data_IF_424829955238
#
_entry.id   IF_424829955238
#
_cell.length_a   1.000
_cell.length_b   1.000
_cell.length_c   1.000
_cell.angle_alpha   90.00
_cell.angle_beta   90.00
_cell.angle_gamma   90.00
#
_symmetry.space_group_name_H-M   'P 1'
#
loop_
_entity.id
_entity.type
_entity.pdbx_description
1 polymer ?
#
# COMPACT_ATOMS: atom_id res chain seq x y z
N UNK A 1 -4.65 -36.45 -15.47
CA UNK A 1 -4.56 -35.58 -16.15
C UNK A 1 -5.47 -34.61 -15.59
N UNK A 2 -5.42 -33.59 -14.63
CA UNK A 2 -6.32 -32.58 -14.53
C UNK A 2 -7.00 -31.93 -15.16
N UNK A 3 -6.64 -31.65 -16.51
CA UNK A 3 -7.58 -31.30 -17.41
C UNK A 3 -8.57 -32.18 -17.97
N UNK A 4 -8.00 -33.66 -18.02
CA UNK A 4 -9.03 -34.37 -18.77
C UNK A 4 -10.11 -34.40 -17.87
N UNK A 5 -9.69 -34.72 -16.34
CA UNK A 5 -10.69 -34.91 -15.44
C UNK A 5 -12.02 -33.87 -15.34
N UNK A 6 -11.50 -32.49 -15.48
CA UNK A 6 -12.52 -31.21 -15.83
C UNK A 6 -13.31 -31.31 -17.19
N UNK A 7 -12.77 -32.06 -18.04
CA UNK A 7 -13.38 -31.78 -19.64
C UNK A 7 -14.61 -33.10 -19.47
N UNK A 8 -14.69 -33.69 -18.45
CA UNK A 8 -15.62 -34.96 -17.99
C UNK A 8 -16.39 -34.09 -17.10
N UNK A 9 -16.13 -33.20 -16.44
CA UNK A 9 -16.77 -32.18 -15.40
C UNK A 9 -16.40 -33.09 -14.30
N UNK A 10 -15.66 -33.85 -14.09
CA UNK A 10 -15.20 -34.51 -13.02
C UNK A 10 -14.46 -33.16 -11.52
N UNK A 11 -15.37 -32.41 -10.81
CA UNK A 11 -14.40 -31.42 -10.01
C UNK A 11 -14.55 -32.74 -8.03
N UNK A 12 -13.63 -32.91 -7.90
CA UNK A 12 -14.13 -33.32 -6.74
C UNK A 12 -13.06 -32.42 -5.26
N UNK A 13 -13.58 -31.08 -5.68
CA UNK A 13 -12.76 -29.84 -4.97
C UNK A 13 -14.14 -29.92 -4.15
N UNK A 14 -14.03 -29.84 -3.31
CA UNK A 14 -15.15 -30.03 -1.77
C UNK A 14 -14.87 -28.23 -1.40
N UNK A 15 -16.23 -27.43 -1.19
CA UNK A 15 -16.03 -26.19 -1.43
C UNK A 15 -15.41 -26.24 0.55
N UNK A 16 -14.47 -24.71 0.30
CA UNK A 16 -13.71 -24.42 1.28
C UNK A 16 -14.77 -22.71 1.98
N UNK A 17 -15.36 -22.69 2.82
CA UNK A 17 -15.86 -21.39 3.05
C UNK A 17 -14.94 -20.48 3.31
N UNK A 18 -14.03 -20.87 4.18
CA UNK A 18 -12.55 -20.12 4.76
C UNK A 18 -11.06 -20.59 4.07
N UNK A 19 -10.82 -19.51 3.88
CA UNK A 19 -9.56 -19.23 3.61
C UNK A 19 -8.71 -18.32 3.78
N UNK A 20 -7.35 -18.84 4.22
CA UNK A 20 -6.57 -17.30 5.07
C UNK A 20 -6.07 -16.18 3.96
N UNK A 21 -5.96 -15.18 4.13
CA UNK A 21 -5.67 -14.04 3.27
C UNK A 21 -4.29 -14.18 2.68
N UNK A 22 -3.56 -14.40 1.88
CA UNK A 22 -2.59 -14.95 0.85
C UNK A 22 -1.76 -13.29 0.93
N UNK A 23 -2.74 -12.14 0.80
CA UNK A 23 -1.97 -10.80 0.71
C UNK A 23 -3.12 -9.75 0.64
N UNK A 24 -2.60 -8.97 1.25
CA UNK A 24 -3.32 -7.36 1.67
C UNK A 24 -2.89 -6.46 0.54
N UNK A 25 -3.32 -5.87 -0.49
CA UNK A 25 -2.94 -4.85 -1.22
C UNK A 25 -4.11 -3.76 -1.53
N UNK A 26 -3.41 -2.37 -2.12
CA UNK A 26 -4.45 -1.66 -2.47
C UNK A 26 -3.89 -0.79 -3.52
N UNK A 27 -4.61 -0.50 -4.72
CA UNK A 27 -4.47 0.19 -6.15
C UNK A 27 -5.06 0.75 -6.00
N UNK A 28 -4.81 1.85 -7.31
CA UNK A 28 -5.55 3.11 -8.07
C UNK A 28 -5.19 3.00 -9.36
N UNK A 29 -6.32 3.14 -10.47
CA UNK A 29 -6.06 3.35 -11.78
C UNK A 29 -6.41 4.55 -11.47
N UNK A 30 -5.66 5.59 -12.63
CA UNK A 30 -5.47 6.94 -13.00
C UNK A 30 -6.40 7.14 -14.02
N UNK A 31 -7.30 8.10 -13.60
CA UNK A 31 -8.17 8.96 -15.11
C UNK A 31 -7.07 8.99 -15.89
N UNK A 32 -6.50 9.92 -15.88
CA UNK A 32 -5.02 10.04 -16.50
C UNK A 32 -3.74 9.44 -16.80
N UNK A 33 -3.10 9.13 -17.56
CA UNK A 33 -1.43 8.39 -17.31
C UNK A 33 -0.74 9.19 -16.81
N UNK A 34 0.22 9.15 -15.29
CA UNK A 34 0.81 9.73 -14.72
C UNK A 34 2.46 9.34 -14.79
N UNK A 35 2.73 10.29 -14.91
CA UNK A 35 4.76 10.59 -15.06
C UNK A 35 5.60 11.51 -13.68
N UNK A 36 4.83 12.23 -13.70
CA UNK A 36 4.70 13.21 -12.47
C UNK A 36 5.61 11.91 -11.13
N UNK A 37 6.69 12.40 -10.56
CA UNK A 37 6.80 11.54 -9.53
C UNK A 37 6.68 11.74 -8.18
N UNK A 38 6.84 12.81 -8.14
CA UNK A 38 5.87 13.86 -6.40
C UNK A 38 4.25 13.30 -6.55
N UNK A 39 3.36 13.27 -7.64
CA UNK A 39 2.07 12.34 -7.49
C UNK A 39 1.96 11.24 -7.23
N UNK A 40 2.78 10.60 -7.87
CA UNK A 40 3.15 9.23 -7.57
C UNK A 40 3.78 8.98 -6.02
N UNK A 41 4.40 9.42 -5.57
CA UNK A 41 4.58 9.38 -4.45
C UNK A 41 3.50 9.67 -3.72
N UNK A 42 3.01 10.77 -3.54
CA UNK A 42 1.39 10.88 -3.01
C UNK A 42 0.70 10.19 -2.68
N UNK A 43 0.17 8.91 -3.78
CA UNK A 43 -0.50 8.27 -4.26
C UNK A 43 -0.20 7.00 -3.23
N UNK A 44 1.15 6.37 -3.47
CA UNK A 44 1.81 5.72 -2.75
C UNK A 44 1.43 5.77 -1.37
N UNK A 45 1.62 7.29 -0.90
CA UNK A 45 1.49 7.49 1.10
C UNK A 45 -0.14 6.73 0.85
N UNK A 46 -1.36 7.44 0.25
CA UNK A 46 -2.39 7.04 0.61
C UNK A 46 -2.82 5.54 0.13
N UNK A 47 -1.70 5.04 -0.64
CA UNK A 47 -2.02 3.01 -0.64
C UNK A 47 -1.59 2.93 0.44
N UNK A 48 -0.65 2.95 0.94
CA UNK A 48 0.25 2.40 2.25
C UNK A 48 -0.51 2.65 3.37
N UNK A 49 -1.28 3.52 3.65
CA UNK A 49 -2.02 4.16 5.02
C UNK A 49 -3.29 2.96 4.75
N UNK A 50 -3.60 3.09 3.50
CA UNK A 50 -4.76 1.77 3.21
C UNK A 50 -4.66 0.40 3.59
N UNK A 51 -3.50 0.07 3.48
CA UNK A 51 -2.83 -1.26 3.12
C UNK A 51 -2.82 -1.69 4.97
N UNK A 52 -1.94 -0.58 5.83
CA UNK A 52 -1.71 -0.26 7.18
C UNK A 52 -2.52 -0.83 7.86
N UNK A 53 -4.17 0.20 7.74
CA UNK A 53 -4.83 -0.04 8.00
C UNK A 53 -5.78 -1.63 7.93
N UNK A 54 -5.20 -2.02 6.95
CA UNK A 54 -5.95 -3.56 6.86
C UNK A 54 -5.42 -4.37 6.78
N UNK A 55 -4.47 -4.17 6.98
CA UNK A 55 -3.17 -4.88 7.93
C UNK A 55 -3.26 -5.60 9.59
N UNK A 56 -3.26 -3.92 10.14
CA UNK A 56 -3.88 -3.89 11.35
C UNK A 56 -5.18 -4.57 11.90
N UNK A 57 -6.45 -3.96 11.06
CA UNK A 57 -7.61 -4.42 11.23
C UNK A 57 -7.94 -5.88 11.06
N UNK A 58 -6.66 -6.30 10.41
CA UNK A 58 -6.72 -7.76 10.02
C UNK A 58 -5.97 -8.96 11.29
N UNK A 59 -5.18 -7.98 12.29
CA UNK A 59 -4.15 -8.47 13.38
C UNK A 59 -3.42 -8.73 12.60
N UNK A 60 -2.38 -8.48 11.40
CA UNK A 60 -1.35 -9.31 10.72
C UNK A 60 -0.54 -8.29 10.31
N UNK A 61 0.45 -8.59 9.82
CA UNK A 61 1.78 -8.57 9.30
C UNK A 61 2.07 -8.78 8.32
N UNK A 62 2.86 -7.90 7.27
CA UNK A 62 3.59 -8.67 6.32
C UNK A 62 5.19 -8.72 5.53
N UNK A 63 5.50 -9.88 5.82
CA UNK A 63 6.94 -10.11 5.13
C UNK A 63 7.53 -9.57 3.76
N UNK A 64 6.61 -9.25 3.13
CA UNK A 64 7.34 -8.71 1.78
C UNK A 64 6.35 -7.67 1.43
N UNK A 65 7.07 -6.80 0.91
CA UNK A 65 6.38 -5.49 0.05
C UNK A 65 6.17 -5.92 -1.36
N UNK A 66 5.12 -5.57 -1.95
CA UNK A 66 5.43 -5.91 -3.44
C UNK A 66 4.45 -4.29 -4.42
N UNK A 67 5.18 -3.80 -5.10
CA UNK A 67 4.93 -2.68 -5.80
C UNK A 67 4.31 -3.33 -7.06
N UNK A 68 3.50 -2.80 -7.70
CA UNK A 68 2.75 -2.91 -8.84
C UNK A 68 2.04 -1.32 -9.54
N UNK A 69 3.30 -1.53 -10.92
CA UNK A 69 3.08 -0.54 -11.80
C UNK A 69 2.36 -1.01 -12.90
N UNK A 70 1.30 -0.52 -13.73
CA UNK A 70 1.04 -0.81 -15.28
C UNK A 70 1.18 0.63 -16.07
N UNK A 71 1.51 0.18 -17.29
CA UNK A 71 1.95 1.15 -18.20
C UNK A 71 0.81 1.84 -18.93
N UNK A 72 0.79 2.83 -19.89
CA UNK A 72 -0.67 3.09 -20.81
C UNK A 72 -1.03 1.90 -21.76
N UNK A 73 -0.27 1.07 -21.87
CA UNK A 73 -0.13 -0.46 -22.95
C UNK A 73 -0.65 -0.87 -22.37
N UNK A 74 -0.97 -1.36 -20.91
CA UNK A 74 -1.27 -2.36 -20.23
C UNK A 74 -0.38 -3.13 -19.60
N UNK A 75 1.17 -2.95 -19.97
CA UNK A 75 2.34 -3.96 -19.36
C UNK A 75 2.24 -3.46 -17.95
N UNK A 76 2.32 -4.64 -16.89
CA UNK A 76 2.24 -5.25 -16.19
C UNK A 76 3.79 -5.27 -15.03
N UNK A 77 4.69 -3.69 -14.33
CA UNK A 77 5.13 -4.32 -13.61
C UNK A 77 5.37 -4.57 -12.15
N UNK A 78 5.66 -5.61 -11.90
CA UNK A 78 5.70 -5.49 -10.54
C UNK A 78 7.48 -5.86 -9.54
N UNK A 79 7.27 -5.45 -8.63
CA UNK A 79 8.60 -5.69 -8.17
C UNK A 79 7.74 -5.81 -6.45
N UNK A 80 8.90 -6.60 -6.11
CA UNK A 80 8.64 -7.25 -4.63
C UNK A 80 10.49 -7.55 -3.60
N UNK A 81 9.78 -6.64 -2.31
CA UNK A 81 11.14 -7.00 -1.58
C UNK A 81 10.75 -7.77 -0.21
N UNK A 82 11.65 -8.44 -0.15
CA UNK A 82 11.38 -8.92 1.17
C UNK A 82 12.17 -8.56 2.52
N UNK A 83 11.40 -8.14 3.59
CA UNK A 83 11.97 -7.47 4.87
C UNK A 83 12.50 -8.05 5.72
N UNK A 84 13.72 -8.20 6.42
CA UNK A 84 14.09 -8.82 7.52
C UNK A 84 12.98 -8.95 8.71
N UNK A 85 12.61 -7.78 9.07
CA UNK A 85 11.00 -7.87 10.03
C UNK A 85 9.51 -7.95 9.52
N UNK A 86 9.25 -8.60 9.91
CA UNK A 86 7.64 -8.19 8.95
C UNK A 86 6.93 -7.23 9.79
N UNK A 87 5.99 -6.01 8.76
CA UNK A 87 5.78 -4.65 9.33
C UNK A 87 4.01 -4.16 8.73
N UNK A 88 3.34 -3.83 9.28
CA UNK A 88 2.26 -3.34 9.24
C UNK A 88 2.07 -1.51 9.17
N UNK A 89 3.37 -1.45 9.32
CA UNK A 89 3.37 0.31 9.03
C UNK A 89 3.35 0.82 8.35
N UNK A 90 2.44 1.47 7.95
CA UNK A 90 2.48 2.83 6.23
C UNK A 90 4.03 3.28 5.75
N UNK A 91 4.88 4.02 7.14
CA UNK A 91 5.81 4.43 6.53
C UNK A 91 7.22 3.22 6.00
N UNK A 92 6.61 2.02 6.92
CA UNK A 92 8.00 0.96 6.57
C UNK A 92 7.30 0.72 4.89
N UNK A 93 6.14 0.35 4.61
CA UNK A 93 5.44 0.17 3.03
C UNK A 93 5.67 1.38 2.38
N UNK A 94 5.57 2.61 2.73
CA UNK A 94 5.99 3.75 1.85
C UNK A 94 7.78 3.48 1.69
N UNK A 95 8.52 3.85 2.46
CA UNK A 95 9.64 3.69 1.91
C UNK A 95 10.42 2.38 1.50
N UNK A 96 9.72 1.34 1.60
CA UNK A 96 10.27 0.39 0.14
C UNK A 96 9.80 0.48 -0.63
N UNK A 97 8.07 1.39 -0.65
CA UNK A 97 7.79 1.48 -2.23
C UNK A 97 7.80 2.23 -3.30
N UNK A 98 8.74 3.77 -2.27
CA UNK A 98 9.32 4.48 -3.25
C UNK A 98 10.57 3.94 -3.48
N UNK A 99 11.56 3.15 -2.90
CA UNK A 99 12.92 2.96 -2.92
C UNK A 99 12.52 1.69 -4.66
N UNK A 100 11.76 1.34 -4.51
CA UNK A 100 11.19 0.52 -5.64
C UNK A 100 10.63 1.37 -6.96
N UNK A 101 9.81 2.21 -6.63
CA UNK A 101 8.81 3.12 -7.74
C UNK A 101 9.95 3.99 -8.06
N UNK A 102 11.15 4.75 -7.57
CA UNK A 102 12.22 5.54 -7.93
C UNK A 102 13.10 5.28 -9.22
N UNK A 103 13.09 3.57 -8.51
CA UNK A 103 13.67 2.91 -9.53
C UNK A 103 13.09 2.69 -11.53
N UNK A 104 12.27 2.95 -11.25
CA UNK A 104 11.08 2.47 -12.08
C UNK A 104 10.47 3.67 -12.80
N UNK A 105 10.16 5.11 -12.37
CA UNK A 105 9.58 6.13 -12.34
C UNK A 105 11.26 6.82 -12.95
N UNK A 106 11.29 7.29 -13.95
CA UNK A 106 12.33 8.29 -14.56
C UNK A 106 11.80 9.86 -14.50
N UNK A 107 10.77 10.31 -14.59
CA UNK A 107 9.61 11.28 -14.68
C UNK A 107 9.31 11.25 -16.19
N UNK A 108 9.76 10.18 -16.99
CA UNK A 108 9.39 10.18 -18.51
C UNK A 108 8.16 9.25 -18.87
N UNK A 109 8.70 7.67 -17.94
CA UNK A 109 7.53 6.95 -18.14
C UNK A 109 6.31 7.20 -17.86
N UNK A 110 5.09 7.28 -17.95
CA UNK A 110 3.69 7.66 -17.67
C UNK A 110 3.09 5.89 -17.26
N UNK A 111 2.20 6.21 -15.98
CA UNK A 111 1.61 4.97 -15.47
C UNK A 111 -0.16 5.54 -15.57
N UNK A 112 -0.55 3.86 -15.86
CA UNK A 112 -1.94 4.18 -15.47
C UNK A 112 -2.46 3.75 -14.34
N UNK A 113 -2.01 2.48 -13.45
CA UNK A 113 -2.40 1.86 -12.00
C UNK A 113 -0.97 2.13 -10.87
N UNK A 114 -1.10 2.45 -10.23
CA UNK A 114 -0.51 2.15 -9.05
C UNK A 114 -0.76 1.07 -7.83
N UNK A 115 -0.24 0.55 -7.36
CA UNK A 115 -0.55 -0.46 -6.44
C UNK A 115 0.35 -0.92 -5.21
N UNK A 116 0.30 -1.20 -4.35
CA UNK A 116 1.38 -1.66 -2.92
C UNK A 116 0.71 -2.84 -2.59
N UNK A 117 1.67 -3.58 -2.19
CA UNK A 117 0.59 -4.94 -0.96
C UNK A 117 1.67 -5.20 -0.23
N UNK A 118 1.42 -6.14 1.07
CA UNK A 118 2.08 -6.73 1.52
C UNK A 118 1.70 -8.40 1.74
N UNK A 119 2.77 -9.45 1.12
CA UNK A 119 2.14 -10.44 1.53
C UNK A 119 3.53 -11.46 2.47
N UNK A 120 3.51 -12.51 2.33
CA UNK A 120 4.28 -13.42 3.52
C UNK A 120 3.90 -13.38 4.83
N UNK A 121 2.03 -12.94 5.15
CA UNK A 121 1.29 -12.55 6.20
C UNK A 121 1.52 -13.16 7.20
N UNK A 122 2.31 -13.12 8.31
CA UNK A 122 2.01 -13.51 9.81
C UNK A 122 1.54 -12.65 10.74
N UNK A 123 1.26 -13.51 11.95
CA UNK A 123 0.60 -12.28 13.58
C UNK A 123 1.22 -11.43 13.24
N UNK A 124 0.35 -10.00 13.79
CA UNK A 124 0.71 -8.89 14.21
C UNK A 124 1.56 -8.37 15.03
N UNK A 125 1.48 -9.64 15.92
CA UNK A 125 2.23 -9.55 17.29
C UNK A 125 4.36 -9.73 17.05
N UNK A 126 4.07 -9.99 15.98
CA UNK A 126 5.54 -10.02 14.95
C UNK A 126 5.94 -9.02 14.85
N UNK A 127 5.42 -7.85 14.07
CA UNK A 127 5.56 -7.14 13.32
C UNK A 127 5.76 -5.94 13.96
N UNK A 128 7.29 -5.16 13.12
CA UNK A 128 7.62 -4.40 13.90
C UNK A 128 8.98 -3.87 15.63
N UNK A 129 9.00 -5.50 15.66
CA UNK A 129 9.47 -5.68 16.49
C UNK A 129 10.84 -4.36 17.07
N UNK A 130 11.02 -4.45 18.11
CA UNK A 130 12.59 -3.53 18.23
C UNK A 130 14.00 -4.22 18.10
N UNK A 131 14.71 -3.40 17.29
CA UNK A 131 15.39 -3.79 17.17
C UNK A 131 16.77 -3.17 18.17
N UNK A 132 17.70 -3.89 18.79
CA UNK A 132 18.57 -2.98 19.94
C UNK A 132 19.37 -2.12 19.34
N UNK A 133 19.63 -2.23 17.88
CA UNK A 133 20.74 -0.83 17.21
C UNK A 133 20.15 0.02 16.03
N UNK A 134 18.24 -0.14 16.19
CA UNK A 134 17.47 0.62 15.01
C UNK A 134 16.31 0.84 16.41
N UNK A 135 15.82 2.24 16.78
CA UNK A 135 15.10 2.55 17.06
C UNK A 135 14.53 2.98 16.44
N UNK A 136 14.15 3.51 15.30
CA UNK A 136 13.26 4.49 14.42
C UNK A 136 12.11 3.45 14.39
N UNK A 137 11.49 2.27 14.24
CA UNK A 137 10.90 1.81 14.20
C UNK A 137 9.70 1.48 15.19
N UNK A 138 10.42 2.11 16.95
CA UNK A 138 9.54 2.40 17.89
C UNK A 138 8.93 3.31 17.75
N UNK A 139 10.20 4.56 16.88
CA UNK A 139 8.93 5.82 17.41
C UNK A 139 8.58 6.20 16.27
N UNK A 140 8.53 5.48 15.15
CA UNK A 140 7.65 5.77 13.93
C UNK A 140 6.08 5.06 14.09
N UNK A 141 6.21 3.59 14.78
CA UNK A 141 5.12 2.92 15.23
C UNK A 141 4.60 3.92 16.21
N UNK A 142 4.91 3.99 17.35
CA UNK A 142 4.06 5.77 18.34
C UNK A 142 3.94 6.46 17.34
N UNK A 143 4.57 7.16 16.69
CA UNK A 143 3.77 8.17 15.51
C UNK A 143 2.59 7.81 15.16
N UNK A 144 2.83 6.58 14.49
CA UNK A 144 1.13 6.12 13.54
C UNK A 144 0.52 5.86 14.47
N UNK A 145 0.63 5.29 15.58
CA UNK A 145 -0.25 4.80 16.41
C UNK A 145 -1.72 5.70 17.11
N UNK A 146 -0.65 6.91 17.15
CA UNK A 146 -0.81 8.56 17.82
C UNK A 146 -2.24 8.86 16.49
N UNK A 147 -1.60 8.50 15.44
CA UNK A 147 -1.87 9.63 14.74
C UNK A 147 -3.62 8.29 13.80
N UNK A 148 -3.54 6.87 13.80
CA UNK A 148 -4.80 6.14 14.33
C UNK A 148 -5.71 6.28 15.02
N UNK A 149 -5.43 6.69 16.57
CA UNK A 149 -5.98 7.02 17.47
C UNK A 149 -6.74 8.51 17.56
N UNK A 150 -6.07 9.23 16.68
CA UNK A 150 -6.73 10.60 16.12
C UNK A 150 -8.04 10.40 15.04
N UNK A 151 -7.71 9.26 14.00
CA UNK A 151 -8.21 9.28 13.00
C UNK A 151 -9.92 8.23 13.35
N UNK A 152 -9.56 7.32 14.64
CA UNK A 152 -10.74 6.34 15.28
C UNK A 152 -11.55 7.27 15.65
N UNK A 153 -11.24 8.55 16.29
CA UNK A 153 -11.89 9.66 17.39
C UNK A 153 -12.54 10.69 16.67
N UNK A 154 -11.94 11.35 15.31
CA UNK A 154 -12.43 12.79 14.70
C UNK A 154 -12.23 12.50 13.30
N UNK A 155 -12.05 11.00 12.41
CA UNK A 155 -12.24 11.06 11.48
C UNK A 155 -10.86 10.58 10.46
N UNK A 156 -10.61 10.53 9.30
CA UNK A 156 -9.15 10.70 8.65
C UNK A 156 -8.84 11.86 8.16
N UNK A 157 -9.69 13.02 8.01
CA UNK A 157 -9.70 14.76 7.71
C UNK A 157 -8.97 14.95 8.28
N UNK A 158 -8.84 14.94 9.66
CA UNK A 158 -8.08 15.44 10.01
C UNK A 158 -6.70 15.66 10.42
N UNK A 159 -5.91 14.74 10.30
CA UNK A 159 -4.81 14.44 10.17
C UNK A 159 -4.01 14.09 9.15
N UNK A 160 -3.06 14.61 8.68
CA UNK A 160 -2.49 14.62 7.28
C UNK A 160 -0.86 14.74 7.04
N UNK A 161 -0.14 14.17 6.61
CA UNK A 161 0.91 14.15 6.47
C UNK A 161 1.42 15.02 5.48
N UNK A 162 2.36 15.81 5.52
CA UNK A 162 2.83 16.94 4.44
C UNK A 162 3.14 16.14 3.15
N UNK A 163 3.86 15.16 3.35
CA UNK A 163 3.75 14.30 1.58
C UNK A 163 2.53 14.10 0.74
N UNK A 164 1.19 13.99 1.77
CA UNK A 164 0.13 13.92 1.61
C UNK A 164 -0.46 15.11 1.15
N UNK A 165 -0.25 16.45 1.74
CA UNK A 165 -0.72 17.45 1.29
C UNK A 165 -1.29 17.96 0.08
N UNK A 166 -2.22 18.26 -0.44
CA UNK A 166 -2.38 18.79 -1.80
C UNK A 166 -2.81 19.99 -1.23
N UNK A 167 -1.87 21.46 -1.58
CA UNK A 167 -2.80 22.90 -1.10
C UNK A 167 -4.09 23.26 -2.32
N UNK A 168 -5.52 23.22 -1.05
CA UNK A 168 -6.52 23.46 -1.98
C UNK A 168 -6.19 25.13 -2.52
N UNK A 169 -6.75 25.55 -3.84
CA UNK A 169 -6.67 26.56 -4.72
C UNK A 169 -7.86 27.19 -3.85
N UNK A 170 -6.99 28.64 -3.47
CA UNK A 170 -7.48 29.92 -2.91
C UNK A 170 -8.85 30.28 -3.92
N UNK A 171 -10.16 29.95 -3.24
CA UNK A 171 -10.95 30.48 -4.11
C UNK A 171 -10.88 31.95 -4.50
N UNK A 172 -10.71 32.22 -5.81
CA UNK A 172 -10.82 33.94 -6.09
C UNK A 172 -11.87 34.30 -5.89
N UNK A 173 -12.05 35.70 -4.72
CA UNK A 173 -13.29 36.20 -4.47
C UNK A 173 -13.50 36.73 -5.56
N UNK A 174 -14.69 36.27 -6.29
CA UNK A 174 -15.02 37.57 -6.93
C UNK A 174 -15.29 38.71 -6.86
N UNK A 175 -14.73 39.41 -7.39
CA UNK A 175 -15.07 41.44 -6.77
C UNK A 175 -16.71 41.23 -7.56
N UNK A 176 -17.28 41.47 -6.84
CA UNK A 176 -18.49 41.85 -6.89
C UNK A 176 -18.58 43.55 -7.76
N UNK A 177 -19.03 43.88 -8.70
CA UNK A 177 -19.46 45.11 -9.15
C UNK A 177 -20.41 45.68 -8.26
#
# INVERSE_FOLDING_TARGET
MRLAELSHGEDRRRVTPDRPAKSISSETTFEEDVADVQLLMQTLWRLCEKVSARLKAAGLSGRSVTLKLKTPDFRTITRSHRLDNPTRLAHRLFEEGCRMLLAEADGRRAFRLLGIGATDLVTGDRADLPDLLDQRPVKLGAAEAAIDRLRERFGSDLVQRGIAFVPRPRKRETQGE
#
